data_IF_097790514852
#
_entry.id   IF_097790514852
#
_cell.length_a   1.000
_cell.length_b   1.000
_cell.length_c   1.000
_cell.angle_alpha   90.00
_cell.angle_beta   90.00
_cell.angle_gamma   90.00
#
_symmetry.space_group_name_H-M   'P 1'
#
loop_
_entity.id
_entity.type
_entity.pdbx_description
1 polymer ?
#
# COMPACT_ATOMS: atom_id res chain seq x y z
N UNK A 1 50.47 20.48 -23.49
CA UNK A 1 49.91 21.18 -22.24
C UNK A 1 48.41 20.71 -22.36
N UNK A 2 47.74 20.26 -21.21
CA UNK A 2 46.44 20.18 -20.77
C UNK A 2 45.89 21.54 -19.92
N UNK A 3 44.76 22.06 -20.86
CA UNK A 3 43.96 23.23 -19.96
C UNK A 3 43.64 22.72 -18.57
N UNK A 4 44.30 23.59 -17.52
CA UNK A 4 44.02 23.07 -16.49
C UNK A 4 42.53 23.94 -16.28
N UNK A 5 40.91 23.80 -15.98
CA UNK A 5 40.22 24.55 -15.67
C UNK A 5 40.25 25.47 -14.53
N UNK A 6 40.66 26.58 -14.81
CA UNK A 6 40.61 27.25 -13.37
C UNK A 6 39.42 27.53 -12.63
N UNK A 7 40.11 27.16 -11.48
CA UNK A 7 38.61 26.97 -10.28
C UNK A 7 38.65 28.66 -10.07
N UNK A 8 37.80 29.61 -10.38
CA UNK A 8 37.79 30.80 -9.77
C UNK A 8 36.98 30.73 -8.37
N UNK A 9 37.69 30.65 -7.21
CA UNK A 9 37.16 31.31 -6.30
C UNK A 9 37.02 32.30 -5.86
N UNK A 10 35.34 32.35 -6.03
CA UNK A 10 35.40 33.97 -5.52
C UNK A 10 35.05 34.37 -4.17
N UNK A 11 35.60 34.93 -3.55
CA UNK A 11 35.75 35.07 -1.67
C UNK A 11 34.31 36.06 -1.34
N UNK A 12 33.51 35.06 -1.59
CA UNK A 12 32.04 35.67 -1.25
C UNK A 12 31.24 34.40 -1.59
N UNK A 13 31.39 33.39 -2.35
CA UNK A 13 30.26 32.40 -2.42
C UNK A 13 30.07 31.58 -1.70
N UNK A 14 29.08 31.39 -1.26
CA UNK A 14 28.57 30.41 -0.55
C UNK A 14 29.13 29.42 -0.84
N UNK A 15 30.00 28.71 -0.18
CA UNK A 15 30.29 27.05 -1.05
C UNK A 15 29.08 26.40 -1.23
N UNK A 16 29.12 25.62 -2.40
CA UNK A 16 27.96 24.82 -2.57
C UNK A 16 28.39 23.92 -2.22
N UNK A 17 27.84 23.47 -0.79
CA UNK A 17 27.90 22.22 0.08
C UNK A 17 27.59 20.96 -0.46
N UNK A 18 26.32 21.09 -1.38
CA UNK A 18 25.68 20.28 -2.12
C UNK A 18 26.48 19.30 -3.30
N UNK A 19 26.87 20.59 -4.00
CA UNK A 19 27.64 19.64 -4.97
C UNK A 19 28.52 18.67 -4.59
N UNK A 20 29.76 18.78 -3.39
CA UNK A 20 30.38 18.40 -2.91
C UNK A 20 30.37 16.81 -2.34
N UNK A 21 28.83 17.14 -1.84
CA UNK A 21 28.27 15.49 -1.47
C UNK A 21 28.74 14.24 -2.35
N UNK A 22 28.86 13.15 -1.54
CA UNK A 22 28.40 12.28 -2.70
C UNK A 22 27.52 11.71 -3.45
N UNK A 23 27.26 10.96 -4.55
CA UNK A 23 25.95 10.62 -4.95
C UNK A 23 25.48 9.45 -3.96
N UNK A 24 25.53 8.93 -3.03
CA UNK A 24 24.66 8.14 -1.80
C UNK A 24 24.23 8.99 -1.21
N UNK A 25 25.05 9.78 -0.37
CA UNK A 25 24.13 11.01 0.23
C UNK A 25 23.26 12.03 -0.17
N UNK A 26 23.61 12.08 -1.65
CA UNK A 26 22.05 12.56 -2.43
C UNK A 26 21.24 11.90 -2.65
N UNK A 27 21.36 10.34 -2.70
CA UNK A 27 20.35 9.92 -2.78
C UNK A 27 18.98 9.64 -1.23
N UNK A 28 20.35 9.61 -0.65
CA UNK A 28 19.10 9.48 0.62
C UNK A 28 18.75 10.37 1.35
N UNK A 29 19.51 12.03 0.64
CA UNK A 29 18.75 13.19 0.98
C UNK A 29 17.07 12.69 -0.11
N UNK A 30 17.31 12.85 -1.22
CA UNK A 30 16.47 12.91 -2.18
C UNK A 30 15.21 11.75 -1.68
N UNK A 31 15.58 10.79 -1.23
CA UNK A 31 14.73 9.73 -0.90
C UNK A 31 14.02 10.34 0.36
N UNK A 32 13.65 11.06 1.16
CA UNK A 32 12.75 12.03 1.92
C UNK A 32 11.96 12.78 1.33
N UNK A 33 11.95 12.93 -0.11
CA UNK A 33 11.66 14.11 -0.61
C UNK A 33 10.64 13.75 -1.59
N UNK A 34 9.39 14.66 -2.03
CA UNK A 34 8.16 13.72 -3.24
C UNK A 34 8.82 13.95 -4.09
N UNK A 35 8.52 13.30 -5.24
CA UNK A 35 9.27 12.50 -6.48
C UNK A 35 8.77 13.94 -7.04
N UNK A 36 8.01 14.92 -7.10
CA UNK A 36 8.08 16.27 -7.92
C UNK A 36 9.09 17.09 -7.87
N UNK A 37 9.76 16.99 -6.44
CA UNK A 37 10.74 17.65 -5.80
C UNK A 37 11.93 17.12 -6.33
N UNK A 38 11.97 15.59 -6.05
CA UNK A 38 13.12 15.63 -6.81
C UNK A 38 13.57 15.25 -8.55
N UNK A 39 12.51 15.33 -8.96
CA UNK A 39 12.23 15.75 -10.49
C UNK A 39 12.63 17.12 -10.64
N UNK A 40 12.39 18.17 -9.90
CA UNK A 40 12.31 19.37 -10.00
C UNK A 40 14.15 19.85 -9.72
N UNK A 41 14.78 19.06 -9.00
CA UNK A 41 16.16 18.84 -8.53
C UNK A 41 17.14 18.94 -9.76
N UNK A 42 16.50 18.34 -10.61
CA UNK A 42 17.24 18.14 -12.79
C UNK A 42 17.73 19.36 -12.95
N UNK A 43 16.96 20.76 -12.69
CA UNK A 43 17.40 21.86 -13.03
C UNK A 43 18.88 22.80 -12.34
N UNK A 44 19.16 21.79 -11.30
CA UNK A 44 20.45 22.49 -10.71
C UNK A 44 21.85 22.24 -10.96
N UNK A 45 21.96 21.17 -11.49
CA UNK A 45 23.06 20.79 -12.88
C UNK A 45 22.86 19.54 -13.35
N UNK A 46 23.91 19.68 -14.38
CA UNK A 46 23.95 18.06 -15.09
C UNK A 46 24.49 16.86 -14.46
N UNK A 47 24.81 17.06 -13.18
CA UNK A 47 24.47 16.24 -12.38
C UNK A 47 23.08 15.50 -11.42
N UNK A 48 22.65 16.55 -11.07
CA UNK A 48 21.42 16.27 -11.17
C UNK A 48 20.17 15.54 -12.02
N UNK A 49 20.64 16.04 -12.88
CA UNK A 49 19.89 15.63 -14.28
C UNK A 49 19.74 14.26 -13.98
N UNK A 50 20.66 13.46 -13.80
CA UNK A 50 21.03 11.77 -13.96
C UNK A 50 20.24 11.22 -12.27
N UNK A 51 20.44 11.99 -11.36
CA UNK A 51 20.74 11.46 -10.28
C UNK A 51 18.85 11.24 -9.36
N UNK A 52 18.29 11.84 -10.05
CA UNK A 52 16.97 11.54 -9.74
C UNK A 52 16.19 10.13 -10.52
N UNK A 53 17.06 9.77 -11.28
CA UNK A 53 16.29 8.53 -11.92
C UNK A 53 17.07 7.47 -11.25
N UNK A 54 18.09 7.60 -10.61
CA UNK A 54 18.99 6.82 -9.38
C UNK A 54 18.28 6.61 -8.15
N UNK A 55 17.70 7.30 -7.88
CA UNK A 55 16.80 7.34 -6.33
C UNK A 55 16.07 5.97 -6.26
N UNK A 56 16.25 5.33 -5.27
CA UNK A 56 15.62 3.71 -5.55
C UNK A 56 13.92 3.73 -4.66
N UNK A 57 13.89 5.07 -4.16
CA UNK A 57 12.16 5.77 -3.34
C UNK A 57 11.54 6.69 -4.32
N UNK A 58 10.54 6.15 -5.11
CA UNK A 58 9.31 7.24 -5.81
C UNK A 58 8.15 7.88 -4.29
N UNK A 59 8.42 8.74 -3.72
CA UNK A 59 7.11 9.05 -3.48
C UNK A 59 5.88 10.75 -3.83
N UNK A 60 5.12 9.90 -4.04
CA UNK A 60 4.11 10.70 -4.84
C UNK A 60 2.61 11.00 -3.67
N UNK A 61 2.83 12.51 -4.08
CA UNK A 61 1.66 13.22 -2.79
C UNK A 61 0.69 13.92 -4.13
N UNK A 62 -0.61 13.39 -3.80
CA UNK A 62 -1.58 14.02 -5.30
C UNK A 62 -1.58 15.35 -4.75
N UNK A 63 -1.87 15.66 -3.71
CA UNK A 63 -2.59 17.14 -3.00
C UNK A 63 -1.86 18.09 -3.97
N UNK A 64 -0.54 17.65 -4.35
CA UNK A 64 0.61 18.63 -5.29
C UNK A 64 0.07 18.22 -6.77
N UNK A 65 -0.72 17.65 -6.96
CA UNK A 65 -1.27 17.47 -8.73
C UNK A 65 -2.59 18.13 -9.14
N UNK A 66 -2.71 18.48 -9.88
CA UNK A 66 -3.91 18.76 -10.70
C UNK A 66 -4.42 17.09 -10.51
N UNK A 67 -5.75 17.03 -10.41
CA UNK A 67 -6.45 15.87 -10.12
C UNK A 67 -6.25 14.82 -11.82
N UNK A 68 -6.60 15.65 -12.50
CA UNK A 68 -6.74 15.24 -14.05
C UNK A 68 -5.65 14.27 -14.78
N UNK A 69 -4.43 14.91 -14.06
CA UNK A 69 -2.99 14.61 -14.69
C UNK A 69 -1.91 13.65 -13.97
N UNK A 70 -2.19 13.70 -12.87
CA UNK A 70 -1.33 12.84 -12.01
C UNK A 70 -1.51 11.41 -12.12
N UNK A 71 -2.14 10.08 -12.42
CA UNK A 71 -2.21 9.26 -13.03
C UNK A 71 -0.94 8.62 -14.20
N UNK A 72 -1.28 10.17 -15.56
CA UNK A 72 -0.40 10.38 -16.75
C UNK A 72 0.83 10.70 -16.63
N UNK A 73 1.13 11.73 -14.79
CA UNK A 73 2.46 11.63 -14.71
C UNK A 73 3.13 10.65 -14.16
N UNK A 74 2.35 10.03 -12.78
CA UNK A 74 3.17 8.77 -12.39
C UNK A 74 3.02 7.65 -13.69
N UNK A 75 2.28 7.18 -14.64
CA UNK A 75 2.93 6.78 -15.36
C UNK A 75 3.99 6.81 -16.72
N UNK A 76 4.29 8.38 -16.79
CA UNK A 76 5.48 8.90 -17.40
C UNK A 76 6.90 8.74 -16.76
N UNK A 77 6.46 8.77 -15.39
CA UNK A 77 7.48 9.04 -14.77
C UNK A 77 8.28 7.47 -14.31
N UNK A 78 7.74 6.32 -14.31
CA UNK A 78 7.48 4.97 -14.11
C UNK A 78 8.31 4.58 -15.67
N UNK A 79 7.96 5.23 -16.40
CA UNK A 79 8.51 4.56 -18.04
C UNK A 79 9.51 5.51 -18.04
N UNK A 80 9.95 6.63 -18.12
CA UNK A 80 11.35 7.13 -18.13
C UNK A 80 12.43 6.52 -16.69
N UNK A 81 11.83 5.98 -15.68
CA UNK A 81 12.84 4.99 -15.08
C UNK A 81 12.84 3.61 -15.14
N UNK A 82 12.13 3.15 -15.73
CA UNK A 82 12.20 1.73 -16.50
C UNK A 82 13.32 1.33 -17.59
N UNK A 83 13.85 2.59 -18.18
CA UNK A 83 15.29 2.94 -18.84
C UNK A 83 16.30 2.75 -18.19
N UNK A 84 16.55 2.97 -16.77
CA UNK A 84 17.45 3.06 -15.95
C UNK A 84 18.15 1.87 -15.33
N UNK A 85 18.99 1.50 -15.20
CA UNK A 85 19.80 -0.19 -14.59
C UNK A 85 19.66 0.58 -13.53
N UNK A 86 18.94 1.63 -12.57
CA UNK A 86 18.84 1.01 -11.19
C UNK A 86 17.34 0.63 -10.56
N UNK A 87 17.70 -0.40 -10.21
CA UNK A 87 16.26 -0.66 -9.40
C UNK A 87 15.26 -0.20 -8.53
N UNK A 88 14.45 0.20 -8.99
CA UNK A 88 12.84 0.85 -8.09
C UNK A 88 12.58 -0.06 -6.89
N UNK A 89 12.86 0.40 -5.67
CA UNK A 89 12.14 -0.84 -4.50
C UNK A 89 11.31 -0.10 -3.88
N UNK A 90 11.16 0.89 -3.53
CA UNK A 90 9.73 1.64 -2.86
C UNK A 90 9.28 2.31 -3.84
N UNK A 91 7.56 2.47 -3.89
CA UNK A 91 6.92 3.34 -3.94
C UNK A 91 6.09 3.37 -2.87
N UNK A 92 5.49 4.89 -2.77
CA UNK A 92 4.48 5.66 -2.09
C UNK A 92 3.87 6.56 -2.61
N UNK A 93 2.68 6.27 -2.80
CA UNK A 93 1.74 7.03 -3.24
C UNK A 93 0.50 7.39 -2.14
N UNK A 94 0.54 8.52 -1.65
CA UNK A 94 -0.20 8.99 -0.77
C UNK A 94 -1.25 10.52 -1.42
N UNK A 95 -2.31 10.58 -1.05
CA UNK A 95 -2.94 11.05 -1.41
C UNK A 95 -3.80 11.35 -2.89
N UNK A 96 -3.64 10.17 -3.71
CA UNK A 96 -4.39 10.19 -4.59
C UNK A 96 -5.20 11.41 -4.63
N UNK A 97 -5.18 11.87 -6.37
CA UNK A 97 -6.59 13.10 -6.14
C UNK A 97 -7.38 12.20 -7.07
N UNK A 98 -8.65 12.54 -6.85
CA UNK A 98 -10.18 11.89 -7.57
C UNK A 98 -10.39 10.07 -7.16
N UNK A 99 -10.03 10.72 -5.67
CA UNK A 99 -10.57 9.22 -4.72
C UNK A 99 -11.98 9.12 -4.98
N UNK A 100 -12.54 8.02 -5.82
CA UNK A 100 -14.27 7.76 -6.22
C UNK A 100 -14.45 8.25 -7.41
N UNK A 101 -13.28 8.60 -8.45
CA UNK A 101 -13.57 8.11 -9.53
C UNK A 101 -12.28 6.86 -10.09
N UNK A 102 -12.61 6.76 -11.26
CA UNK A 102 -12.13 4.97 -11.46
C UNK A 102 -10.61 5.53 -11.63
N UNK A 103 -9.57 5.38 -10.27
CA UNK A 103 -8.02 5.35 -10.29
C UNK A 103 -7.62 4.61 -10.95
N UNK A 104 -7.06 4.44 -12.37
CA UNK A 104 -6.41 3.14 -12.56
C UNK A 104 -4.52 3.20 -12.32
N UNK A 105 -4.55 4.54 -10.87
CA UNK A 105 -2.80 4.33 -10.58
C UNK A 105 -2.18 2.81 -10.75
N UNK A 106 -3.42 2.17 -10.06
CA UNK A 106 -2.31 0.55 -9.86
C UNK A 106 -2.29 -0.42 -11.50
N UNK A 107 -3.07 0.14 -12.19
CA UNK A 107 -2.63 -0.36 -13.29
C UNK A 107 -1.67 0.62 -13.99
N UNK A 108 -1.15 1.34 -13.63
CA UNK A 108 -0.01 2.16 -14.14
C UNK A 108 1.39 1.31 -13.25
N UNK A 109 1.04 1.50 -12.11
CA UNK A 109 2.20 0.62 -11.32
C UNK A 109 2.48 -0.92 -11.76
N UNK A 110 1.24 -1.37 -12.22
CA UNK A 110 1.33 -2.55 -12.53
C UNK A 110 1.87 -2.94 -14.21
N UNK A 111 1.34 -2.05 -15.01
CA UNK A 111 2.48 -1.86 -16.09
C UNK A 111 4.07 -2.03 -15.97
N UNK A 112 4.43 -0.86 -15.13
CA UNK A 112 6.16 -0.69 -14.85
C UNK A 112 6.55 -2.27 -13.94
N UNK A 113 5.62 -2.75 -13.39
CA UNK A 113 6.23 -4.17 -13.14
C UNK A 113 6.41 -5.02 -13.97
N UNK A 114 5.32 -5.18 -14.65
CA UNK A 114 4.93 -6.02 -15.26
C UNK A 114 5.54 -5.77 -17.16
N UNK A 115 5.73 -5.00 -17.67
CA UNK A 115 6.88 -4.39 -18.91
C UNK A 115 8.07 -4.38 -18.93
N UNK A 116 8.62 -3.47 -17.87
CA UNK A 116 10.08 -3.08 -17.45
C UNK A 116 10.71 -4.12 -16.20
N UNK A 117 9.92 -4.91 -15.78
CA UNK A 117 10.70 -5.91 -14.43
C UNK A 117 11.37 -5.24 -13.80
N UNK A 118 10.42 -4.68 -13.05
CA UNK A 118 10.98 -3.56 -11.87
C UNK A 118 10.81 -4.62 -10.46
N UNK A 119 11.41 -5.00 -9.81
CA UNK A 119 11.51 -5.00 -8.60
C UNK A 119 11.05 -4.32 -7.61
N UNK A 120 9.62 -3.89 -7.30
CA UNK A 120 9.30 -2.90 -6.11
C UNK A 120 8.52 -3.93 -5.02
N UNK A 121 9.73 -3.67 -3.94
CA UNK A 121 9.77 -4.57 -2.96
C UNK A 121 8.88 -4.34 -1.82
N UNK A 122 8.78 -2.79 -1.75
CA UNK A 122 7.70 -2.26 -0.70
C UNK A 122 6.97 -0.96 -1.84
N UNK A 123 5.54 -1.42 -1.53
CA UNK A 123 4.38 -1.05 -1.88
C UNK A 123 3.52 -0.20 -0.94
N UNK A 124 3.45 1.52 -0.70
CA UNK A 124 2.36 2.05 -0.05
C UNK A 124 1.71 2.94 -0.47
N UNK A 125 0.14 2.73 -0.66
CA UNK A 125 -0.77 3.25 -1.14
C UNK A 125 -1.26 3.69 0.25
N UNK A 126 -2.42 5.11 -0.28
CA UNK A 126 -3.13 5.71 0.52
C UNK A 126 -3.87 6.57 -0.38
N UNK A 127 -5.28 6.30 -0.13
CA UNK A 127 -6.54 7.03 -0.59
C UNK A 127 -6.09 5.89 -2.44
N UNK A 128 -6.62 4.80 -2.84
CA UNK A 128 -6.30 4.55 -3.93
C UNK A 128 -7.87 3.40 -3.91
N UNK A 129 -8.26 3.69 -5.14
CA UNK A 129 -9.44 2.39 -5.61
C UNK A 129 -8.86 1.48 -5.93
N UNK A 130 -9.47 -0.22 -5.81
CA UNK A 130 -9.10 -0.87 -6.56
C UNK A 130 -10.21 -1.48 -6.70
N UNK A 131 -10.63 -1.14 -8.59
CA UNK A 131 -12.01 -1.87 -9.12
C UNK A 131 -11.26 -3.36 -9.69
N UNK A 132 -12.64 -4.04 -9.98
CA UNK A 132 -12.38 -5.44 -10.26
C UNK A 132 -10.92 -5.91 -11.29
N UNK A 133 -11.01 -5.07 -12.12
CA UNK A 133 -9.93 -5.20 -13.24
C UNK A 133 -8.58 -5.43 -12.50
N UNK A 134 -8.18 -4.94 -11.09
CA UNK A 134 -6.93 -4.81 -10.78
C UNK A 134 -6.17 -5.70 -10.27
N UNK A 135 -6.66 -6.49 -9.47
CA UNK A 135 -6.41 -7.87 -9.06
C UNK A 135 -6.88 -9.32 -9.45
N UNK A 136 -7.64 -9.17 -10.91
CA UNK A 136 -8.18 -10.14 -11.65
C UNK A 136 -7.40 -10.84 -13.11
N UNK A 137 -6.88 -9.44 -13.63
CA UNK A 137 -6.93 -9.71 -15.15
C UNK A 137 -5.37 -10.21 -15.46
N UNK A 138 -4.45 -9.77 -14.10
CA UNK A 138 -2.88 -9.24 -14.11
C UNK A 138 -2.12 -10.69 -14.03
N UNK A 139 -1.50 -11.41 -15.20
CA UNK A 139 -0.91 -12.87 -15.53
C UNK A 139 0.56 -12.04 -14.78
N UNK A 140 0.91 -11.01 -14.03
CA UNK A 140 2.41 -10.94 -13.45
C UNK A 140 2.33 -10.31 -12.34
N UNK A 141 1.84 -10.96 -11.39
CA UNK A 141 1.88 -10.31 -9.94
C UNK A 141 3.55 -9.99 -9.67
N UNK A 142 3.54 -8.57 -8.20
CA UNK A 142 4.58 -8.29 -7.99
C UNK A 142 5.52 -9.29 -7.22
N UNK A 143 6.14 -10.33 -8.34
CA UNK A 143 7.17 -11.02 -7.33
C UNK A 143 8.04 -10.83 -6.37
N UNK A 144 8.88 -9.29 -6.51
CA UNK A 144 9.27 -9.50 -5.50
C UNK A 144 8.92 -8.57 -4.08
N UNK A 145 7.50 -8.16 -4.09
CA UNK A 145 6.63 -7.59 -2.71
C UNK A 145 6.96 -8.22 -1.74
N UNK A 146 7.43 -7.67 -1.13
CA UNK A 146 7.87 -7.72 0.73
C UNK A 146 6.76 -6.96 1.74
N UNK A 147 6.41 -6.42 1.57
CA UNK A 147 5.83 -4.59 2.38
C UNK A 147 4.76 -4.42 1.13
N UNK A 148 3.12 -4.59 1.41
CA UNK A 148 2.10 -3.99 1.18
C UNK A 148 1.67 -3.10 2.19
N UNK A 149 1.34 -2.16 1.96
CA UNK A 149 0.43 -0.93 3.07
C UNK A 149 -0.48 -0.31 2.19
N UNK A 150 -1.64 -0.60 2.60
CA UNK A 150 -2.89 0.10 2.04
C UNK A 150 -3.55 0.95 3.29
N UNK A 151 -3.94 2.15 3.05
CA UNK A 151 -4.34 3.10 3.88
C UNK A 151 -5.60 3.88 3.62
N UNK A 152 -6.61 4.26 3.90
CA UNK A 152 -8.25 4.90 3.25
C UNK A 152 -8.33 4.01 1.92
N UNK A 153 -7.89 2.74 1.42
CA UNK A 153 -7.82 2.28 0.31
C UNK A 153 -9.53 1.59 -0.04
N UNK A 154 -10.41 1.63 -1.37
CA UNK A 154 -11.41 1.10 -1.52
C UNK A 154 -10.69 0.08 -2.11
N UNK A 155 -11.70 -0.94 -1.84
CA UNK A 155 -11.50 -2.45 -2.17
C UNK A 155 -12.94 -2.84 -3.01
N UNK A 156 -13.12 -2.67 -4.04
CA UNK A 156 -14.22 -3.09 -4.95
C UNK A 156 -14.44 -4.43 -5.64
N UNK A 157 -15.24 -5.21 -4.36
CA UNK A 157 -15.48 -6.74 -4.89
C UNK A 157 -16.52 -7.35 -5.81
N UNK A 158 -17.31 -6.19 -6.31
CA UNK A 158 -18.90 -6.33 -6.39
C UNK A 158 -18.89 -7.66 -7.83
N UNK A 159 -17.92 -7.58 -8.38
CA UNK A 159 -18.19 -7.87 -9.50
C UNK A 159 -17.76 -9.35 -9.80
N UNK A 160 -17.64 -10.17 -8.48
CA UNK A 160 -16.41 -11.12 -8.13
C UNK A 160 -17.71 -12.28 -7.66
N UNK A 161 -18.14 -13.16 -8.40
CA UNK A 161 -18.96 -14.58 -8.13
C UNK A 161 -18.33 -15.12 -7.10
N UNK A 162 -16.87 -15.47 -6.78
CA UNK A 162 -15.88 -16.33 -5.99
C UNK A 162 -15.06 -15.26 -5.04
N UNK A 163 -15.16 -15.49 -3.78
CA UNK A 163 -14.00 -15.55 -2.72
C UNK A 163 -12.55 -14.86 -2.96
N UNK A 164 -12.16 -13.82 -3.96
CA UNK A 164 -10.67 -13.78 -4.47
C UNK A 164 -9.68 -13.84 -3.37
N UNK A 165 -8.59 -14.54 -3.23
CA UNK A 165 -7.85 -14.05 -2.73
C UNK A 165 -6.47 -12.79 -3.15
N UNK A 166 -6.63 -11.68 -3.00
CA UNK A 166 -6.01 -10.21 -3.80
C UNK A 166 -4.61 -10.06 -3.50
N UNK A 167 -4.15 -11.23 -2.74
CA UNK A 167 -2.76 -11.17 -2.10
C UNK A 167 -2.09 -12.67 -2.23
N UNK A 168 -2.79 -13.60 -3.47
CA UNK A 168 -2.15 -14.77 -3.82
C UNK A 168 -1.23 -14.53 -4.76
N UNK A 169 -0.87 -13.21 -5.41
CA UNK A 169 0.32 -12.97 -6.51
C UNK A 169 1.13 -12.36 -5.66
N UNK A 170 1.33 -12.44 -4.74
CA UNK A 170 2.71 -11.71 -3.92
C UNK A 170 3.12 -12.17 -3.47
N UNK A 171 4.30 -13.40 -3.57
CA UNK A 171 4.65 -14.69 -3.46
C UNK A 171 6.09 -14.56 -1.97
N UNK A 172 6.20 -13.40 -2.05
CA UNK A 172 7.33 -13.24 -1.36
C UNK A 172 6.99 -11.97 -0.03
N UNK A 173 5.59 -11.45 -0.08
CA UNK A 173 5.05 -10.55 0.98
C UNK A 173 5.12 -10.87 2.63
N UNK A 174 5.79 -10.31 3.22
CA UNK A 174 6.15 -10.69 4.57
C UNK A 174 5.21 -9.76 5.39
N UNK A 175 5.09 -8.58 4.89
CA UNK A 175 4.42 -7.36 5.39
C UNK A 175 2.84 -7.14 5.03
N UNK A 176 1.53 -7.25 5.68
CA UNK A 176 0.37 -6.73 5.28
C UNK A 176 -0.09 -5.64 5.96
N UNK A 177 -0.31 -4.51 5.49
CA UNK A 177 -1.06 -3.60 6.74
C UNK A 177 -2.62 -3.02 5.75
N UNK A 178 -3.55 -3.18 6.35
CA UNK A 178 -4.49 -2.89 5.59
C UNK A 178 -5.62 -1.72 6.56
N UNK A 179 -5.54 -0.42 6.46
CA UNK A 179 -5.85 0.50 7.08
C UNK A 179 -6.65 1.48 7.07
N UNK A 180 -8.22 1.50 7.34
CA UNK A 180 -9.24 2.19 7.10
C UNK A 180 -9.95 2.02 5.69
N UNK A 181 -9.37 0.66 5.74
CA UNK A 181 -9.87 0.38 3.45
C UNK A 181 -11.43 -0.49 3.61
N UNK A 182 -12.10 0.09 2.60
CA UNK A 182 -13.62 -0.15 2.55
C UNK A 182 -13.82 -0.65 1.49
N UNK A 183 -15.02 -1.47 1.38
CA UNK A 183 -15.35 -2.35 0.10
C UNK A 183 -16.92 -1.55 0.02
N UNK A 184 -17.44 -1.82 -0.96
CA UNK A 184 -18.99 -1.00 -1.63
C UNK A 184 -19.96 -1.42 -0.21
N UNK A 185 -20.54 -0.08 0.47
CA UNK A 185 -22.13 -0.44 0.48
C UNK A 185 -22.72 -0.13 -1.03
N UNK A 186 -22.87 -0.51 -1.59
CA UNK A 186 -24.18 -0.19 -2.23
C UNK A 186 -25.42 0.64 -2.46
N UNK A 187 -25.15 1.48 -3.32
CA UNK A 187 -26.76 2.60 -2.67
C UNK A 187 -27.68 1.70 -2.46
N UNK A 188 -28.18 0.46 -2.89
CA UNK A 188 -28.79 -0.30 -2.15
C UNK A 188 -28.47 -1.37 -1.77
N UNK A 189 -28.54 -1.62 -0.38
CA UNK A 189 -27.81 -2.72 0.29
C UNK A 189 -29.22 -4.08 0.27
N UNK A 190 -29.84 -4.04 -0.22
CA UNK A 190 -31.26 -4.90 -0.48
C UNK A 190 -30.94 -5.90 -1.96
N UNK A 191 -29.86 -5.23 -3.10
CA UNK A 191 -30.13 -5.73 -4.38
C UNK A 191 -28.89 -6.71 -4.50
N UNK A 192 -27.83 -6.63 -3.41
CA UNK A 192 -26.68 -6.96 -3.74
C UNK A 192 -26.58 -8.27 -3.17
N UNK A 193 -26.81 -9.50 -3.51
CA UNK A 193 -26.79 -10.83 -2.42
C UNK A 193 -25.34 -11.67 -2.74
N UNK A 194 -24.15 -10.71 -3.35
CA UNK A 194 -23.37 -11.12 -3.38
C UNK A 194 -21.98 -11.38 -1.86
N UNK A 195 -21.93 -12.48 -1.27
CA UNK A 195 -21.11 -12.15 0.34
C UNK A 195 -19.98 -11.52 -0.25
N UNK A 196 -19.88 -10.58 0.47
CA UNK A 196 -18.35 -9.86 0.38
C UNK A 196 -17.09 -10.45 1.34
N UNK A 197 -16.37 -11.50 1.15
CA UNK A 197 -15.25 -12.04 1.98
C UNK A 197 -14.19 -11.73 1.66
N UNK A 198 -13.58 -10.84 2.10
CA UNK A 198 -11.82 -10.36 1.88
C UNK A 198 -11.27 -11.68 2.62
N UNK A 199 -9.87 -12.51 1.83
CA UNK A 199 -9.48 -13.39 2.12
C UNK A 199 -8.46 -13.20 2.06
N UNK A 200 -7.45 -13.10 2.96
CA UNK A 200 -5.94 -12.73 3.21
C UNK A 200 -5.23 -14.60 3.20
N UNK A 201 -4.52 -15.15 2.30
CA UNK A 201 -4.24 -16.15 2.03
C UNK A 201 -2.33 -15.50 1.90
N UNK A 202 -1.36 -16.12 2.91
CA UNK A 202 -0.14 -15.37 2.76
C UNK A 202 0.71 -16.39 3.52
N UNK A 203 1.46 -17.43 2.87
CA UNK A 203 2.59 -18.50 2.86
C UNK A 203 3.83 -17.79 3.85
N UNK A 204 3.81 -16.87 3.20
CA UNK A 204 5.29 -15.98 4.00
C UNK A 204 4.91 -14.80 4.72
N UNK A 205 3.39 -14.52 4.57
CA UNK A 205 3.14 -13.21 5.93
C UNK A 205 3.70 -13.53 7.04
N UNK A 206 4.65 -12.74 7.81
CA UNK A 206 5.20 -12.59 8.95
C UNK A 206 4.33 -11.73 10.10
N UNK A 207 3.96 -10.64 9.50
CA UNK A 207 3.15 -9.57 10.18
C UNK A 207 2.03 -9.10 9.40
N UNK A 208 0.89 -8.78 9.93
CA UNK A 208 -0.32 -8.68 9.84
C UNK A 208 -0.42 -7.39 10.50
N UNK A 209 -1.06 -6.55 9.70
CA UNK A 209 -1.78 -5.22 10.35
C UNK A 209 -3.49 -4.97 9.75
N UNK A 210 -4.73 -5.18 10.28
CA UNK A 210 -5.94 -4.30 9.68
C UNK A 210 -6.41 -3.74 10.88
N UNK A 211 -6.77 -2.69 10.65
CA UNK A 211 -6.87 -1.67 11.29
C UNK A 211 -8.08 -0.71 10.67
N UNK A 212 -9.46 -0.47 11.47
CA UNK A 212 -10.43 -0.09 10.87
C UNK A 212 -11.05 -0.47 9.65
N UNK A 213 -10.82 -2.12 9.12
CA UNK A 213 -11.28 -2.15 7.76
C UNK A 213 -13.02 -2.72 7.73
N UNK A 214 -13.62 -2.20 7.12
CA UNK A 214 -15.37 -2.15 7.32
C UNK A 214 -16.23 -2.48 5.59
N UNK A 215 -17.36 -3.15 5.81
CA UNK A 215 -17.81 -3.16 4.65
C UNK A 215 -18.08 -4.60 4.08
N UNK A 216 -16.88 -5.65 4.63
CA UNK A 216 -16.77 -6.74 4.51
C UNK A 216 -17.80 -7.84 5.42
N UNK A 217 -18.43 -8.68 4.50
CA UNK A 217 -19.75 -9.21 5.31
C UNK A 217 -18.63 -10.92 5.81
N UNK A 218 -17.17 -11.00 5.61
CA UNK A 218 -16.31 -11.71 6.43
C UNK A 218 -15.16 -11.41 6.22
N UNK A 219 -14.28 -11.66 6.82
CA UNK A 219 -12.44 -11.39 6.66
C UNK A 219 -11.83 -12.54 6.99
N UNK A 220 -11.32 -13.62 6.32
CA UNK A 220 -11.35 -14.57 6.79
C UNK A 220 -9.15 -15.02 6.16
N UNK A 221 -8.94 -15.03 7.42
CA UNK A 221 -7.42 -14.73 7.39
C UNK A 221 -6.77 -16.29 7.46
N UNK A 222 -5.93 -16.94 6.43
CA UNK A 222 -4.83 -18.16 6.69
C UNK A 222 -3.88 -18.11 6.01
N UNK A 223 -3.04 -17.95 7.26
CA UNK A 223 -1.25 -17.43 7.38
C UNK A 223 -0.43 -17.81 8.39
N UNK A 224 -0.04 -19.51 7.96
CA UNK A 224 0.68 -20.24 8.76
C UNK A 224 2.02 -19.83 9.59
N UNK A 225 2.68 -19.08 9.39
CA UNK A 225 3.29 -18.55 9.33
C UNK A 225 3.58 -17.21 9.86
N UNK A 226 2.55 -16.35 10.67
CA UNK A 226 2.37 -15.68 11.04
C UNK A 226 3.07 -15.47 11.73
N UNK A 227 3.34 -14.12 12.51
CA UNK A 227 4.19 -14.16 14.18
C UNK A 227 3.54 -12.97 14.42
N UNK A 228 3.64 -11.87 14.15
CA UNK A 228 2.38 -10.84 14.74
C UNK A 228 1.24 -10.23 13.63
N UNK A 229 0.28 -9.92 14.87
CA UNK A 229 -1.23 -9.75 14.04
C UNK A 229 -1.35 -8.49 15.22
N UNK A 230 -1.71 -7.62 14.08
CA UNK A 230 -2.35 -6.22 15.33
C UNK A 230 -4.19 -6.48 14.42
N UNK A 231 -5.29 -6.59 15.11
CA UNK A 231 -6.61 -6.31 14.43
C UNK A 231 -6.50 -5.47 15.37
N UNK A 232 -7.36 -4.13 14.60
CA UNK A 232 -7.68 -3.23 15.55
C UNK A 232 -9.87 -2.83 14.34
N UNK A 233 -10.78 -2.51 15.60
CA UNK A 233 -11.97 -2.72 14.86
C UNK A 233 -12.52 -1.06 15.36
N UNK A 234 -12.92 -0.40 14.56
CA UNK A 234 -14.03 0.66 15.31
C UNK A 234 -15.31 0.79 14.61
N UNK A 235 -16.24 0.08 15.61
CA UNK A 235 -17.68 0.00 14.78
C UNK A 235 -18.18 1.21 14.64
N UNK A 236 -18.53 1.37 13.11
CA UNK A 236 -19.12 2.66 13.24
C UNK A 236 -20.52 2.09 12.64
N UNK A 237 -21.49 3.29 12.56
CA UNK A 237 -22.94 3.39 13.25
C UNK A 237 -23.92 2.67 12.10
N UNK A 238 -23.35 2.25 10.64
CA UNK A 238 -24.00 1.47 9.81
C UNK A 238 -23.18 0.72 8.97
N UNK A 239 -22.31 -0.02 9.43
CA UNK A 239 -21.65 -1.04 8.44
C UNK A 239 -21.71 -2.36 9.23
N UNK A 240 -22.00 -3.02 8.36
CA UNK A 240 -22.83 -4.65 8.29
C UNK A 240 -21.61 -5.66 9.19
N UNK A 241 -21.41 -6.13 10.33
CA UNK A 241 -21.20 -7.13 11.22
C UNK A 241 -20.24 -7.74 10.48
N UNK A 242 -19.16 -7.74 10.45
CA UNK A 242 -17.97 -7.99 9.56
C UNK A 242 -17.44 -9.74 10.49
N UNK A 243 -17.39 -10.84 10.51
CA UNK A 243 -17.40 -11.76 10.56
C UNK A 243 -15.77 -12.43 10.47
N UNK A 244 -14.97 -12.16 11.48
CA UNK A 244 -13.64 -12.39 11.54
C UNK A 244 -12.95 -13.69 11.90
N UNK A 245 -12.52 -14.75 10.68
CA UNK A 245 -11.59 -15.70 11.15
C UNK A 245 -10.60 -15.97 10.51
N UNK A 246 -9.63 -16.18 11.57
CA UNK A 246 -8.35 -16.46 11.84
C UNK A 246 -7.19 -17.67 11.47
N UNK A 247 -6.93 -18.22 10.93
CA UNK A 247 -6.11 -19.23 10.62
C UNK A 247 -4.72 -19.08 11.05
N UNK A 248 -4.10 -18.78 12.26
CA UNK A 248 -2.75 -18.60 12.14
C UNK A 248 -2.19 -19.23 13.02
N UNK A 249 -2.02 -20.56 13.18
CA UNK A 249 -1.22 -21.22 13.95
C UNK A 249 0.35 -20.83 14.58
N UNK A 250 1.24 -20.22 13.91
CA UNK A 250 2.17 -19.66 14.59
C UNK A 250 2.08 -18.27 15.31
N UNK A 251 1.06 -17.85 15.67
CA UNK A 251 1.36 -16.76 15.98
C UNK A 251 1.78 -16.25 17.44
N UNK A 252 2.77 -15.60 17.48
CA UNK A 252 3.77 -15.38 18.67
C UNK A 252 3.15 -13.89 19.17
N UNK A 253 2.50 -13.18 18.58
CA UNK A 253 1.61 -11.65 19.19
C UNK A 253 0.96 -11.32 18.76
N UNK A 254 -0.13 -11.48 19.08
CA UNK A 254 -1.16 -10.70 18.97
C UNK A 254 -1.82 -9.37 19.83
N UNK A 255 -2.10 -8.15 18.81
CA UNK A 255 -2.60 -7.25 19.51
C UNK A 255 -4.05 -6.63 18.99
N UNK A 256 -5.01 -6.76 19.77
CA UNK A 256 -6.42 -6.58 19.65
C UNK A 256 -6.99 -5.94 20.70
N UNK A 257 -7.53 -4.22 19.67
CA UNK A 257 -8.44 -3.75 20.54
C UNK A 257 -9.85 -3.12 19.38
N UNK A 258 -10.80 -3.76 20.25
CA UNK A 258 -12.35 -3.46 20.00
C UNK A 258 -12.12 -2.01 20.43
N UNK A 259 -12.72 -1.00 20.02
CA UNK A 259 -13.34 0.56 20.60
C UNK A 259 -14.64 0.25 20.30
N UNK A 260 -15.63 0.80 21.63
CA UNK A 260 -16.71 0.77 21.75
C UNK A 260 -17.72 1.10 21.24
N UNK A 261 -18.95 0.26 21.56
CA UNK A 261 -20.55 0.46 21.04
C UNK A 261 -21.10 1.99 21.69
N UNK A 262 -20.57 2.57 21.35
CA UNK A 262 -21.31 4.08 22.18
C UNK A 262 -22.34 4.29 20.94
N UNK A 263 -23.94 4.11 21.48
CA UNK A 263 -24.88 4.39 20.32
C UNK A 263 -25.82 3.41 20.36
N UNK A 264 -25.16 1.80 19.95
CA UNK A 264 -25.61 1.35 19.29
C UNK A 264 -26.99 0.37 20.40
N UNK A 265 -27.83 -0.14 19.86
CA UNK A 265 -28.86 -1.10 20.74
C UNK A 265 -28.47 -2.10 21.30
N UNK A 266 -28.91 -2.87 21.92
CA UNK A 266 -28.43 -4.24 22.91
C UNK A 266 -28.60 -5.17 22.27
N UNK A 267 -29.30 -5.25 20.74
CA UNK A 267 -29.10 -6.54 19.93
C UNK A 267 -27.91 -6.64 19.31
N UNK A 268 -27.61 -5.67 18.20
CA UNK A 268 -26.39 -5.62 18.11
C UNK A 268 -25.23 -5.05 18.48
N UNK A 269 -24.78 -5.13 20.11
CA UNK A 269 -24.47 -5.29 21.03
C UNK A 269 -23.88 -6.68 21.46
N UNK A 270 -25.06 -7.81 21.45
CA UNK A 270 -24.58 -9.11 21.39
C UNK A 270 -24.46 -9.72 20.84
N UNK A 271 -24.70 -9.17 19.13
CA UNK A 271 -24.25 -9.52 18.32
C UNK A 271 -22.70 -9.32 18.15
N UNK A 272 -22.11 -8.19 18.29
CA UNK A 272 -20.75 -8.05 18.25
C UNK A 272 -19.88 -8.88 19.09
N UNK A 273 -20.22 -9.03 20.48
CA UNK A 273 -19.74 -9.61 21.65
C UNK A 273 -19.63 -11.12 21.27
N UNK A 274 -20.77 -11.63 20.44
CA UNK A 274 -20.68 -13.06 20.04
C UNK A 274 -19.20 -13.46 18.60
N UNK A 275 -19.24 -12.44 17.86
CA UNK A 275 -18.28 -12.14 16.97
C UNK A 275 -17.44 -11.98 17.42
N UNK A 276 -16.91 -11.31 18.61
CA UNK A 276 -15.56 -10.49 18.89
C UNK A 276 -15.20 -12.14 19.72
N UNK A 277 -16.21 -12.89 20.24
CA UNK A 277 -15.97 -14.17 21.48
C UNK A 277 -15.50 -15.36 20.70
N UNK A 278 -16.22 -15.06 19.03
CA UNK A 278 -15.41 -16.01 17.82
C UNK A 278 -13.96 -15.48 17.62
N UNK A 279 -13.45 -14.08 17.63
CA UNK A 279 -12.17 -14.09 17.12
C UNK A 279 -11.32 -14.38 17.83
N UNK A 280 -11.67 -13.81 19.17
CA UNK A 280 -10.49 -14.51 20.66
C UNK A 280 -10.28 -16.19 20.46
N UNK A 281 -11.72 -17.07 20.14
CA UNK A 281 -11.68 -18.45 19.99
C UNK A 281 -10.45 -18.93 19.01
N UNK A 282 -10.80 -17.86 17.67
CA UNK A 282 -9.90 -18.37 16.62
C UNK A 282 -8.44 -18.13 16.99
N UNK A 283 -7.68 -16.74 17.67
CA UNK A 283 -6.61 -16.24 18.19
C UNK A 283 -6.26 -17.05 19.14
N UNK A 284 -7.39 -17.56 20.14
CA UNK A 284 -6.79 -18.84 21.80
C UNK A 284 -5.99 -19.70 21.30
N UNK A 285 -6.88 -20.48 20.13
CA UNK A 285 -6.12 -22.24 19.31
C UNK A 285 -5.11 -21.81 18.51
N UNK A 286 -4.92 -20.55 18.00
CA UNK A 286 -3.67 -20.27 17.52
C UNK A 286 -2.36 -20.29 18.53
N UNK A 287 -2.70 -19.88 19.86
CA UNK A 287 -1.65 -19.47 20.69
C UNK A 287 -1.78 -20.46 21.71
N UNK A 288 -2.64 -21.27 22.20
CA UNK A 288 -2.21 -23.08 22.60
C UNK A 288 -1.57 -24.03 22.61
N UNK A 289 -1.09 -23.90 21.48
CA UNK A 289 -0.25 -24.75 21.05
C UNK A 289 1.49 -24.51 21.20
N UNK A 290 1.72 -23.46 22.06
CA UNK A 290 3.04 -23.52 22.90
C UNK A 290 3.15 -24.44 23.67
#
# INVERSE_FOLDING_TARGET
>A
MPLERRQIFSDGAKLDRLSVLPDEVLYYVLSFLDTKYVVRSSILSNRWRSLWKMVHVLNFDGESFNEHNFKDHVDQLLKIRSVSSHRLRHVSILNCPGFGERSDIFNALFRSVSLYDQPIENLYLKRVQFDNMAFGLSSFGFKALTILALSECYLDFSSWNQPLNPFSRFPMLKNLALISCSCCLGDDPEEDETMRCLKVVGLQLLSLEVDDVFGFDEIKVFAPNLKRCTYKNEIHDFSPMTEVLFNVPSLEHANIKLLGYMGLDDEYKQEANRQNANLFLGLSRAMSLV
#
